data_IF_752504731085
#
_entry.id   IF_752504731085
#
_cell.length_a   1.000
_cell.length_b   1.000
_cell.length_c   1.000
_cell.angle_alpha   90.00
_cell.angle_beta   90.00
_cell.angle_gamma   90.00
#
_symmetry.space_group_name_H-M   'P 1'
#
loop_
_entity.id
_entity.type
_entity.pdbx_description
1 polymer ?
2 non-polymer ?
3 non-polymer ?
4 non-polymer ?
5 water ?
#
# COMPACT_ATOMS: atom_id res chain seq x y z
N UNK A 3 -23.11 8.26 -9.24
CA UNK A 3 -22.76 9.10 -8.07
C UNK A 3 -22.72 8.19 -6.84
N UNK A 4 -22.34 6.91 -7.00
CA UNK A 4 -22.46 6.01 -5.86
C UNK A 4 -21.25 6.30 -4.94
N UNK A 5 -21.48 6.12 -3.69
CA UNK A 5 -20.49 6.41 -2.66
C UNK A 5 -19.51 5.26 -2.49
N UNK A 6 -18.41 5.59 -1.84
CA UNK A 6 -17.29 4.63 -1.69
C UNK A 6 -17.79 3.35 -1.01
N UNK A 7 -18.48 3.46 0.09
CA UNK A 7 -18.86 2.27 0.89
C UNK A 7 -19.85 1.40 0.12
N UNK A 8 -20.69 2.04 -0.73
CA UNK A 8 -21.56 1.28 -1.63
C UNK A 8 -20.77 0.49 -2.65
N UNK A 9 -19.83 1.15 -3.34
CA UNK A 9 -18.98 0.52 -4.35
C UNK A 9 -18.16 -0.62 -3.73
N UNK A 10 -17.67 -0.46 -2.51
CA UNK A 10 -16.83 -1.49 -1.89
C UNK A 10 -17.60 -2.78 -1.74
N UNK A 11 -18.92 -2.70 -1.54
CA UNK A 11 -19.77 -3.88 -1.36
C UNK A 11 -20.31 -4.41 -2.67
N UNK A 12 -20.57 -3.53 -3.64
CA UNK A 12 -21.38 -3.87 -4.83
C UNK A 12 -20.53 -3.93 -6.09
N UNK A 13 -19.48 -3.10 -6.26
CA UNK A 13 -18.75 -3.04 -7.55
C UNK A 13 -18.08 -4.38 -7.85
N UNK A 14 -18.26 -4.92 -9.05
CA UNK A 14 -17.71 -6.23 -9.41
C UNK A 14 -18.51 -7.32 -8.83
N UNK A 15 -19.57 -7.05 -8.07
CA UNK A 15 -20.20 -8.02 -7.15
C UNK A 15 -21.70 -8.05 -7.33
N UNK A 16 -22.19 -7.99 -8.56
CA UNK A 16 -23.61 -8.29 -8.80
C UNK A 16 -23.93 -9.72 -8.36
N UNK A 17 -25.17 -9.95 -7.93
CA UNK A 17 -25.52 -11.31 -7.55
C UNK A 17 -25.35 -12.28 -8.72
N UNK A 18 -25.05 -13.53 -8.33
CA UNK A 18 -24.78 -14.56 -9.36
C UNK A 18 -25.96 -14.68 -10.30
N UNK A 19 -25.68 -14.78 -11.61
CA UNK A 19 -26.74 -14.85 -12.62
C UNK A 19 -27.59 -16.11 -12.48
N UNK A 20 -26.97 -17.29 -12.30
CA UNK A 20 -27.77 -18.54 -12.31
C UNK A 20 -28.56 -18.80 -11.04
N UNK A 21 -27.90 -18.49 -9.88
CA UNK A 21 -28.45 -18.86 -8.57
C UNK A 21 -28.89 -17.67 -7.75
N UNK A 22 -28.51 -16.45 -8.13
CA UNK A 22 -28.74 -15.28 -7.27
C UNK A 22 -27.82 -15.17 -6.07
N UNK A 23 -26.87 -16.05 -5.88
CA UNK A 23 -25.98 -15.96 -4.67
C UNK A 23 -25.51 -14.52 -4.49
N UNK A 24 -25.77 -13.94 -3.30
CA UNK A 24 -25.44 -12.52 -3.11
C UNK A 24 -23.96 -12.30 -2.89
N UNK A 25 -23.20 -13.31 -2.58
CA UNK A 25 -21.74 -13.20 -2.46
C UNK A 25 -21.12 -13.91 -3.65
N UNK A 26 -20.06 -13.33 -4.21
CA UNK A 26 -19.30 -13.93 -5.33
C UNK A 26 -18.90 -15.36 -4.92
N UNK A 27 -19.17 -16.41 -5.69
CA UNK A 27 -18.64 -17.72 -5.40
C UNK A 27 -17.11 -17.76 -5.40
N UNK A 28 -16.53 -18.75 -4.74
CA UNK A 28 -15.09 -19.05 -4.79
C UNK A 28 -14.93 -20.04 -5.95
N UNK A 29 -14.38 -19.54 -7.07
CA UNK A 29 -14.19 -20.40 -8.26
C UNK A 29 -12.85 -21.08 -8.11
N UNK A 30 -12.82 -22.10 -7.27
CA UNK A 30 -11.65 -22.93 -7.04
C UNK A 30 -11.53 -23.96 -8.14
N UNK A 31 -11.07 -23.50 -9.29
CA UNK A 31 -11.00 -24.21 -10.55
C UNK A 31 -9.73 -23.79 -11.26
N UNK A 32 -9.16 -24.68 -12.02
CA UNK A 32 -8.04 -24.28 -12.90
C UNK A 32 -8.49 -23.97 -14.33
N UNK A 33 -9.59 -24.56 -14.79
CA UNK A 33 -9.95 -24.53 -16.22
C UNK A 33 -11.46 -24.54 -16.39
N UNK A 34 -11.84 -24.35 -17.64
CA UNK A 34 -13.22 -23.99 -18.06
C UNK A 34 -13.54 -24.73 -19.35
N UNK A 35 -14.70 -25.36 -19.39
CA UNK A 35 -15.26 -26.00 -20.59
C UNK A 35 -15.55 -24.98 -21.67
N UNK A 36 -15.13 -25.26 -22.87
CA UNK A 36 -15.43 -24.45 -24.07
C UNK A 36 -16.50 -25.13 -24.90
N UNK A 37 -17.35 -24.36 -25.53
CA UNK A 37 -18.39 -24.90 -26.43
C UNK A 37 -17.84 -24.89 -27.86
N UNK A 38 -17.19 -25.99 -28.26
CA UNK A 38 -16.37 -25.99 -29.46
C UNK A 38 -15.05 -25.27 -29.20
N UNK A 39 -14.08 -25.55 -30.08
CA UNK A 39 -12.74 -24.98 -29.92
C UNK A 39 -12.79 -23.44 -30.01
N UNK A 40 -12.37 -22.78 -28.93
CA UNK A 40 -12.46 -21.31 -28.81
C UNK A 40 -13.80 -20.79 -28.43
N UNK A 41 -14.79 -21.65 -28.14
CA UNK A 41 -16.12 -21.19 -27.73
C UNK A 41 -16.15 -20.90 -26.25
N UNK A 42 -15.57 -19.76 -25.83
CA UNK A 42 -15.47 -19.50 -24.39
C UNK A 42 -16.82 -19.20 -23.79
N UNK A 43 -16.98 -19.61 -22.56
CA UNK A 43 -18.16 -19.23 -21.73
C UNK A 43 -17.80 -18.10 -20.85
N UNK A 44 -18.47 -16.99 -21.02
CA UNK A 44 -18.23 -15.82 -20.23
C UNK A 44 -16.85 -15.32 -20.32
N UNK A 45 -16.09 -15.67 -21.37
CA UNK A 45 -14.75 -15.20 -21.58
C UNK A 45 -13.67 -15.92 -20.76
N UNK A 46 -14.00 -17.05 -20.12
CA UNK A 46 -13.01 -17.72 -19.28
C UNK A 46 -12.42 -18.94 -20.02
N UNK A 47 -11.15 -19.15 -19.73
CA UNK A 47 -10.38 -20.23 -20.41
C UNK A 47 -9.38 -20.92 -19.46
N UNK A 48 -8.72 -20.19 -18.61
CA UNK A 48 -7.69 -20.80 -17.74
C UNK A 48 -7.44 -19.88 -16.59
N UNK A 49 -7.40 -20.34 -15.33
CA UNK A 49 -7.45 -19.43 -14.18
C UNK A 49 -6.28 -18.51 -14.03
N UNK A 50 -5.06 -18.90 -14.44
CA UNK A 50 -3.93 -17.93 -14.37
C UNK A 50 -4.28 -16.72 -15.24
N UNK A 51 -4.87 -16.91 -16.41
CA UNK A 51 -5.24 -15.84 -17.36
C UNK A 51 -6.36 -14.94 -16.79
N UNK A 52 -7.43 -15.58 -16.27
CA UNK A 52 -8.52 -14.88 -15.56
C UNK A 52 -9.32 -15.95 -14.83
N UNK A 53 -9.76 -15.53 -13.66
CA UNK A 53 -10.63 -16.37 -12.78
C UNK A 53 -11.78 -15.52 -12.33
N UNK A 54 -13.04 -16.02 -12.24
CA UNK A 54 -14.15 -15.11 -11.98
C UNK A 54 -14.09 -14.46 -10.58
N UNK A 55 -13.59 -15.18 -9.59
CA UNK A 55 -13.46 -14.56 -8.25
C UNK A 55 -12.41 -13.45 -8.32
N UNK A 56 -11.26 -13.71 -8.97
CA UNK A 56 -10.19 -12.69 -9.08
C UNK A 56 -10.74 -11.53 -9.89
N UNK A 57 -11.54 -11.74 -10.93
CA UNK A 57 -12.14 -10.64 -11.71
C UNK A 57 -12.98 -9.71 -10.82
N UNK A 58 -13.77 -10.32 -9.92
CA UNK A 58 -14.61 -9.48 -9.05
C UNK A 58 -13.72 -8.60 -8.20
N UNK A 59 -12.64 -9.12 -7.61
CA UNK A 59 -11.70 -8.30 -6.84
C UNK A 59 -11.08 -7.21 -7.73
N UNK A 60 -10.64 -7.55 -8.91
CA UNK A 60 -9.97 -6.59 -9.81
C UNK A 60 -10.93 -5.46 -10.19
N UNK A 61 -12.19 -5.79 -10.52
CA UNK A 61 -13.22 -4.81 -10.87
C UNK A 61 -13.56 -3.92 -9.68
N UNK A 62 -13.64 -4.51 -8.50
CA UNK A 62 -13.92 -3.70 -7.28
C UNK A 62 -12.77 -2.69 -7.04
N UNK A 63 -11.55 -3.17 -7.06
CA UNK A 63 -10.39 -2.28 -6.85
C UNK A 63 -10.38 -1.18 -7.89
N UNK A 64 -10.63 -1.49 -9.15
CA UNK A 64 -10.66 -0.45 -10.19
C UNK A 64 -11.71 0.58 -9.86
N UNK A 65 -12.92 0.15 -9.41
CA UNK A 65 -13.96 1.10 -9.04
C UNK A 65 -13.52 2.00 -7.87
N UNK A 66 -12.89 1.41 -6.88
CA UNK A 66 -12.55 2.18 -5.68
C UNK A 66 -11.44 3.24 -5.94
N UNK A 67 -10.50 2.93 -6.84
CA UNK A 67 -9.44 3.90 -7.17
C UNK A 67 -9.83 4.71 -8.37
N UNK A 68 -10.96 4.51 -9.02
CA UNK A 68 -11.34 5.25 -10.20
C UNK A 68 -10.45 4.94 -11.39
N UNK A 69 -10.00 3.72 -11.55
CA UNK A 69 -9.21 3.29 -12.71
C UNK A 69 -10.01 2.51 -13.73
N UNK A 70 -9.38 2.19 -14.86
CA UNK A 70 -10.09 1.41 -15.89
C UNK A 70 -9.83 -0.07 -15.69
N UNK A 71 -8.73 -0.46 -15.02
CA UNK A 71 -8.37 -1.89 -14.95
C UNK A 71 -7.66 -2.15 -13.62
N UNK A 72 -8.08 -3.16 -12.93
CA UNK A 72 -7.39 -3.70 -11.75
C UNK A 72 -6.80 -5.05 -12.05
N UNK A 73 -5.72 -5.37 -11.36
CA UNK A 73 -5.00 -6.65 -11.53
C UNK A 73 -4.56 -7.11 -10.13
N UNK A 74 -4.88 -8.34 -9.76
CA UNK A 74 -4.54 -8.93 -8.44
C UNK A 74 -3.42 -9.93 -8.55
N UNK A 75 -2.57 -9.87 -7.53
CA UNK A 75 -1.31 -10.62 -7.49
C UNK A 75 -1.13 -11.40 -6.19
N UNK A 76 -0.16 -12.27 -6.20
CA UNK A 76 0.11 -13.21 -5.10
C UNK A 76 0.60 -12.51 -3.82
N UNK A 77 1.08 -11.27 -3.91
CA UNK A 77 1.57 -10.49 -2.81
C UNK A 77 1.74 -9.05 -3.36
N UNK A 78 1.88 -8.06 -2.47
CA UNK A 78 2.30 -6.73 -2.90
C UNK A 78 3.60 -6.75 -3.71
N UNK A 79 4.57 -7.51 -3.18
CA UNK A 79 5.84 -7.58 -3.89
C UNK A 79 5.65 -8.12 -5.33
N UNK A 80 4.77 -9.06 -5.52
CA UNK A 80 4.56 -9.61 -6.87
C UNK A 80 3.91 -8.55 -7.76
N UNK A 81 3.02 -7.71 -7.21
CA UNK A 81 2.44 -6.60 -7.97
C UNK A 81 3.59 -5.66 -8.41
N UNK A 82 4.48 -5.33 -7.47
CA UNK A 82 5.62 -4.45 -7.80
C UNK A 82 6.49 -5.08 -8.86
N UNK A 83 6.80 -6.39 -8.77
CA UNK A 83 7.69 -7.07 -9.70
C UNK A 83 7.04 -7.08 -11.07
N UNK A 84 5.75 -7.39 -11.18
CA UNK A 84 5.12 -7.45 -12.49
C UNK A 84 5.08 -6.06 -13.11
N UNK A 85 4.79 -5.02 -12.30
CA UNK A 85 4.82 -3.64 -12.75
C UNK A 85 6.17 -3.27 -13.36
N UNK A 86 7.25 -3.49 -12.59
CA UNK A 86 8.60 -3.07 -13.03
C UNK A 86 9.05 -3.91 -14.20
N UNK A 87 8.69 -5.19 -14.26
CA UNK A 87 9.11 -6.04 -15.41
C UNK A 87 8.41 -5.50 -16.67
N UNK A 88 7.19 -4.95 -16.52
CA UNK A 88 6.40 -4.45 -17.67
C UNK A 88 6.99 -3.12 -18.12
N UNK A 89 7.23 -2.15 -17.24
CA UNK A 89 7.48 -0.74 -17.62
C UNK A 89 8.99 -0.46 -17.77
N UNK A 90 9.88 -1.32 -17.32
CA UNK A 90 11.33 -1.08 -17.40
C UNK A 90 11.99 -2.16 -18.25
N UNK A 91 13.24 -1.87 -18.64
CA UNK A 91 14.11 -2.77 -19.40
C UNK A 91 15.53 -2.38 -19.04
N UNK A 92 16.52 -3.25 -19.32
CA UNK A 92 17.92 -2.87 -19.07
C UNK A 92 18.24 -1.52 -19.69
N UNK A 93 18.91 -0.70 -18.89
CA UNK A 93 19.33 0.64 -19.30
C UNK A 93 18.41 1.71 -18.74
N UNK A 94 17.27 1.36 -18.22
CA UNK A 94 16.32 2.35 -17.68
C UNK A 94 16.74 2.76 -16.28
N UNK A 95 16.15 3.87 -15.82
CA UNK A 95 16.39 4.43 -14.48
C UNK A 95 15.06 4.64 -13.75
N UNK A 96 15.08 4.43 -12.46
CA UNK A 96 13.94 4.68 -11.53
C UNK A 96 14.32 5.68 -10.46
N UNK A 97 13.38 6.58 -10.14
CA UNK A 97 13.47 7.35 -8.90
C UNK A 97 12.59 6.65 -7.87
N UNK A 98 13.16 6.38 -6.70
CA UNK A 98 12.44 5.72 -5.61
C UNK A 98 12.52 6.63 -4.39
N UNK A 99 11.66 6.41 -3.36
CA UNK A 99 11.66 7.24 -2.16
C UNK A 99 12.92 7.04 -1.33
N UNK A 100 13.25 8.03 -0.53
CA UNK A 100 14.33 7.93 0.48
C UNK A 100 13.85 7.38 1.81
N UNK A 101 12.59 6.98 1.88
CA UNK A 101 12.03 6.24 3.01
C UNK A 101 10.94 5.37 2.45
N UNK A 102 11.06 4.07 2.54
CA UNK A 102 10.15 3.16 1.82
C UNK A 102 10.14 1.79 2.44
N UNK A 103 9.14 0.99 2.09
CA UNK A 103 9.08 -0.42 2.49
C UNK A 103 10.39 -1.10 2.11
N UNK A 104 10.96 -1.83 3.05
CA UNK A 104 12.24 -2.48 2.79
C UNK A 104 12.18 -3.41 1.62
N UNK A 105 11.06 -4.08 1.41
CA UNK A 105 10.95 -4.98 0.26
C UNK A 105 10.99 -4.27 -1.07
N UNK A 106 10.47 -3.05 -1.15
CA UNK A 106 10.57 -2.26 -2.38
C UNK A 106 12.04 -1.98 -2.67
N UNK A 107 12.73 -1.47 -1.65
CA UNK A 107 14.19 -1.18 -1.80
C UNK A 107 14.91 -2.47 -2.23
N UNK A 108 14.63 -3.60 -1.59
CA UNK A 108 15.35 -4.84 -1.88
C UNK A 108 15.07 -5.24 -3.30
N UNK A 109 13.81 -5.19 -3.78
CA UNK A 109 13.50 -5.60 -5.15
C UNK A 109 14.23 -4.73 -6.18
N UNK A 110 14.18 -3.40 -5.99
CA UNK A 110 14.85 -2.47 -6.93
C UNK A 110 16.37 -2.69 -6.86
N UNK A 111 17.00 -2.63 -5.70
CA UNK A 111 18.45 -2.58 -5.57
C UNK A 111 19.11 -3.93 -5.74
N UNK A 112 18.45 -5.03 -5.38
CA UNK A 112 19.10 -6.35 -5.30
C UNK A 112 18.64 -7.27 -6.43
N UNK A 113 17.52 -6.97 -7.08
CA UNK A 113 17.09 -7.75 -8.27
C UNK A 113 17.14 -6.91 -9.54
N UNK A 114 16.42 -5.81 -9.60
CA UNK A 114 16.37 -5.06 -10.84
C UNK A 114 17.70 -4.43 -11.23
N UNK A 115 18.51 -4.02 -10.25
CA UNK A 115 19.84 -3.41 -10.59
C UNK A 115 20.68 -4.46 -11.31
N UNK A 116 20.70 -5.73 -10.85
CA UNK A 116 21.43 -6.87 -11.47
C UNK A 116 20.94 -7.03 -12.94
N UNK A 117 19.67 -6.74 -13.19
CA UNK A 117 19.00 -6.87 -14.49
C UNK A 117 19.10 -5.58 -15.29
N UNK A 118 19.95 -4.63 -14.90
CA UNK A 118 20.34 -3.47 -15.68
C UNK A 118 19.52 -2.21 -15.47
N UNK A 119 18.76 -2.11 -14.40
CA UNK A 119 18.00 -0.88 -14.10
C UNK A 119 18.72 -0.06 -13.05
N UNK A 120 19.02 1.19 -13.33
CA UNK A 120 19.65 2.09 -12.36
C UNK A 120 18.58 2.76 -11.53
N UNK A 121 19.00 3.29 -10.38
CA UNK A 121 18.04 3.94 -9.50
C UNK A 121 18.71 4.99 -8.63
N UNK A 122 17.89 5.92 -8.14
CA UNK A 122 18.28 6.89 -7.14
C UNK A 122 17.15 7.03 -6.14
N UNK A 123 17.51 7.16 -4.85
CA UNK A 123 16.54 7.45 -3.78
C UNK A 123 16.53 8.97 -3.56
N UNK A 124 15.33 9.52 -3.54
CA UNK A 124 15.15 10.98 -3.52
C UNK A 124 14.18 11.31 -2.41
N UNK A 125 14.31 12.49 -1.85
CA UNK A 125 13.31 13.04 -0.92
C UNK A 125 12.10 13.49 -1.74
N UNK A 126 11.06 12.65 -1.77
CA UNK A 126 9.83 12.96 -2.56
C UNK A 126 9.01 14.05 -1.95
N UNK A 127 9.29 14.46 -0.73
CA UNK A 127 8.60 15.59 -0.04
C UNK A 127 9.12 16.91 -0.61
N UNK A 128 10.16 16.88 -1.44
CA UNK A 128 10.79 18.12 -2.02
C UNK A 128 10.66 18.02 -3.52
N UNK A 129 9.60 18.64 -4.11
CA UNK A 129 9.43 18.55 -5.55
C UNK A 129 10.67 18.93 -6.33
N UNK A 130 11.38 19.96 -5.86
CA UNK A 130 12.57 20.42 -6.60
C UNK A 130 13.77 19.37 -6.68
N UNK A 131 13.75 18.47 -5.58
CA UNK A 131 14.72 17.38 -5.57
C UNK A 131 14.24 16.36 -6.63
N UNK A 132 12.94 16.01 -6.69
CA UNK A 132 12.47 15.05 -7.68
C UNK A 132 12.73 15.54 -9.08
N UNK A 133 12.38 16.80 -9.40
CA UNK A 133 12.54 17.40 -10.73
C UNK A 133 14.01 17.28 -11.10
N UNK A 134 14.89 17.65 -10.17
CA UNK A 134 16.32 17.66 -10.43
C UNK A 134 16.86 16.27 -10.68
N UNK A 135 16.31 15.21 -10.09
CA UNK A 135 16.83 13.84 -10.14
C UNK A 135 16.40 13.15 -11.48
N UNK A 136 15.49 13.74 -12.24
CA UNK A 136 15.11 13.14 -13.55
C UNK A 136 16.38 13.04 -14.39
N UNK A 137 16.51 11.88 -15.04
CA UNK A 137 17.56 11.60 -16.01
C UNK A 137 16.93 11.26 -17.38
N UNK A 138 17.71 11.30 -18.46
CA UNK A 138 17.12 10.97 -19.78
C UNK A 138 16.55 9.56 -19.83
N UNK A 139 17.10 8.67 -19.00
CA UNK A 139 16.69 7.27 -18.98
C UNK A 139 15.59 6.99 -17.95
N UNK A 140 15.14 7.98 -17.17
CA UNK A 140 14.12 7.74 -16.13
C UNK A 140 12.77 7.33 -16.74
N UNK A 141 12.26 6.18 -16.36
CA UNK A 141 10.98 5.67 -16.88
C UNK A 141 9.84 5.87 -15.92
N UNK A 142 10.13 5.96 -14.61
CA UNK A 142 9.11 6.10 -13.58
C UNK A 142 9.65 6.78 -12.34
N UNK A 143 8.70 7.44 -11.63
CA UNK A 143 8.94 7.95 -10.26
C UNK A 143 8.05 7.09 -9.37
N UNK A 144 8.64 6.43 -8.41
CA UNK A 144 7.94 5.52 -7.48
C UNK A 144 7.69 6.25 -6.16
N UNK A 145 6.45 6.49 -5.79
CA UNK A 145 6.09 7.31 -4.64
C UNK A 145 5.37 6.44 -3.63
N UNK A 146 5.81 6.52 -2.37
CA UNK A 146 4.93 6.11 -1.24
C UNK A 146 4.52 7.39 -0.55
N UNK A 147 3.25 7.52 -0.12
CA UNK A 147 2.84 8.66 0.75
C UNK A 147 1.59 8.20 1.46
N UNK A 148 1.56 8.26 2.80
CA UNK A 148 2.72 8.45 3.68
C UNK A 148 3.78 7.34 3.55
N UNK A 149 5.06 7.69 3.78
CA UNK A 149 6.16 6.69 3.62
C UNK A 149 6.19 5.72 4.80
N UNK A 150 6.73 4.54 4.53
CA UNK A 150 6.88 3.43 5.51
C UNK A 150 8.34 3.43 5.98
N UNK A 151 8.73 3.85 7.20
CA UNK A 151 7.83 4.00 8.36
C UNK A 151 7.71 5.42 8.87
N UNK A 152 8.38 6.43 8.27
CA UNK A 152 8.41 7.76 8.90
C UNK A 152 7.15 8.58 8.64
N UNK A 153 6.32 8.14 7.70
CA UNK A 153 5.07 8.79 7.38
C UNK A 153 5.27 10.18 6.79
N UNK A 154 6.32 10.34 5.97
CA UNK A 154 6.53 11.58 5.21
C UNK A 154 5.55 11.63 4.05
N UNK A 155 5.31 12.86 3.57
CA UNK A 155 4.19 13.16 2.63
C UNK A 155 4.74 13.70 1.32
N UNK A 156 4.18 13.22 0.23
CA UNK A 156 4.58 13.66 -1.12
C UNK A 156 3.33 14.20 -1.79
N UNK A 157 3.47 15.28 -2.53
CA UNK A 157 2.35 15.96 -3.23
C UNK A 157 2.18 15.22 -4.56
N UNK A 158 1.20 14.34 -4.60
CA UNK A 158 1.00 13.45 -5.80
C UNK A 158 0.79 14.29 -7.05
N UNK A 159 -0.09 15.27 -7.01
CA UNK A 159 -0.38 16.07 -8.21
C UNK A 159 0.90 16.80 -8.68
N UNK A 160 1.69 17.35 -7.74
CA UNK A 160 2.92 18.01 -8.14
C UNK A 160 3.90 17.05 -8.78
N UNK A 161 4.03 15.87 -8.23
CA UNK A 161 4.99 14.89 -8.77
C UNK A 161 4.48 14.32 -10.09
N UNK A 162 3.17 14.25 -10.29
CA UNK A 162 2.60 13.77 -11.57
C UNK A 162 3.02 14.74 -12.66
N UNK A 163 2.98 16.05 -12.39
CA UNK A 163 3.36 17.02 -13.43
C UNK A 163 4.86 16.91 -13.77
N UNK A 164 5.69 16.66 -12.77
CA UNK A 164 7.13 16.45 -13.03
C UNK A 164 7.34 15.17 -13.87
N UNK A 165 6.74 14.08 -13.47
CA UNK A 165 6.90 12.81 -14.18
C UNK A 165 6.45 13.03 -15.64
N UNK A 166 5.28 13.62 -15.83
CA UNK A 166 4.71 13.66 -17.20
C UNK A 166 5.53 14.61 -18.10
N UNK A 167 6.07 15.68 -17.53
CA UNK A 167 6.94 16.56 -18.32
C UNK A 167 8.16 15.78 -18.84
N UNK A 168 8.64 14.77 -18.12
CA UNK A 168 9.78 13.94 -18.52
C UNK A 168 9.35 12.71 -19.32
N UNK A 169 8.10 12.69 -19.82
CA UNK A 169 7.55 11.40 -20.42
C UNK A 169 7.89 10.17 -19.57
N UNK A 170 7.68 10.28 -18.23
CA UNK A 170 7.83 9.16 -17.27
C UNK A 170 6.48 8.86 -16.62
N UNK A 171 6.34 7.65 -16.06
CA UNK A 171 5.11 7.30 -15.32
C UNK A 171 5.21 7.66 -13.83
N UNK A 172 4.10 8.06 -13.23
CA UNK A 172 4.08 8.24 -11.76
C UNK A 172 3.39 7.00 -11.20
N UNK A 173 4.10 6.30 -10.33
CA UNK A 173 3.60 5.14 -9.59
C UNK A 173 3.40 5.55 -8.15
N UNK A 174 2.21 5.33 -7.59
CA UNK A 174 1.95 5.60 -6.14
C UNK A 174 1.58 4.28 -5.49
N UNK A 175 2.38 3.91 -4.52
CA UNK A 175 2.09 2.82 -3.56
C UNK A 175 1.20 3.39 -2.50
N UNK A 176 -0.10 3.10 -2.61
CA UNK A 176 -1.21 3.68 -1.83
C UNK A 176 -1.58 2.72 -0.70
N UNK A 177 -0.67 1.82 -0.34
CA UNK A 177 -0.96 0.79 0.71
C UNK A 177 -1.39 1.44 2.03
N UNK A 178 -0.61 2.37 2.57
CA UNK A 178 -0.85 2.95 3.91
C UNK A 178 -2.14 3.73 3.96
N UNK A 179 -2.47 4.53 2.94
CA UNK A 179 -3.66 5.36 2.97
C UNK A 179 -4.91 4.57 2.64
N UNK A 180 -4.78 3.62 1.70
CA UNK A 180 -5.89 2.89 1.09
C UNK A 180 -6.72 3.80 0.19
N UNK A 181 -7.53 3.24 -0.73
CA UNK A 181 -8.39 4.01 -1.58
C UNK A 181 -9.41 4.88 -0.87
N UNK A 182 -9.75 4.50 0.39
CA UNK A 182 -10.74 5.23 1.19
C UNK A 182 -10.15 6.58 1.57
N UNK A 183 -8.84 6.67 1.83
CA UNK A 183 -8.26 7.97 2.27
C UNK A 183 -7.65 8.76 1.12
N UNK A 184 -7.18 8.14 0.07
CA UNK A 184 -6.37 8.83 -0.95
C UNK A 184 -6.61 8.15 -2.29
N UNK A 185 -6.72 8.91 -3.39
CA UNK A 185 -7.05 8.33 -4.73
C UNK A 185 -6.06 8.91 -5.73
N UNK A 186 -4.86 8.32 -5.78
CA UNK A 186 -3.80 8.90 -6.62
C UNK A 186 -4.12 9.10 -8.09
N UNK A 187 -4.91 8.19 -8.68
CA UNK A 187 -5.21 8.36 -10.11
C UNK A 187 -5.94 9.67 -10.31
N UNK A 188 -6.76 10.12 -9.38
CA UNK A 188 -7.51 11.38 -9.51
C UNK A 188 -6.59 12.60 -9.49
N UNK A 189 -5.35 12.43 -9.03
CA UNK A 189 -4.32 13.49 -8.94
C UNK A 189 -3.25 13.29 -9.99
N UNK A 190 -3.48 12.45 -10.98
CA UNK A 190 -2.53 12.33 -12.12
C UNK A 190 -1.64 11.13 -12.06
N UNK A 191 -1.67 10.30 -11.01
CA UNK A 191 -0.86 9.08 -11.04
C UNK A 191 -1.27 8.20 -12.19
N UNK A 192 -0.30 7.47 -12.74
CA UNK A 192 -0.53 6.49 -13.81
C UNK A 192 -0.88 5.09 -13.27
N UNK A 193 -0.25 4.72 -12.15
CA UNK A 193 -0.41 3.37 -11.59
C UNK A 193 -0.52 3.52 -10.09
N UNK A 194 -1.45 2.79 -9.51
CA UNK A 194 -1.55 2.63 -8.05
C UNK A 194 -1.12 1.20 -7.73
N UNK A 195 -0.25 1.03 -6.73
CA UNK A 195 0.19 -0.25 -6.18
C UNK A 195 -0.41 -0.39 -4.77
N UNK A 196 -0.92 -1.59 -4.46
CA UNK A 196 -1.26 -1.95 -3.08
C UNK A 196 -0.63 -3.25 -2.67
N UNK A 197 -0.19 -3.32 -1.43
CA UNK A 197 -0.17 -4.59 -0.68
C UNK A 197 -1.55 -4.77 -0.09
N UNK A 198 -2.37 -5.66 -0.64
CA UNK A 198 -3.69 -5.94 -0.05
C UNK A 198 -3.58 -6.73 1.26
N UNK A 199 -2.39 -7.21 1.57
CA UNK A 199 -2.09 -7.82 2.86
C UNK A 199 -2.43 -6.89 4.00
N UNK A 200 -2.38 -5.60 3.76
CA UNK A 200 -2.48 -4.57 4.82
C UNK A 200 -3.93 -4.15 4.94
N UNK A 201 -4.31 -2.91 4.77
CA UNK A 201 -5.66 -2.44 5.09
C UNK A 201 -6.78 -3.02 4.21
N UNK A 202 -6.51 -3.35 2.96
CA UNK A 202 -7.63 -3.80 2.08
C UNK A 202 -8.19 -5.15 2.57
N UNK A 203 -7.30 -6.17 2.73
CA UNK A 203 -7.77 -7.41 3.35
C UNK A 203 -8.18 -7.20 4.78
N UNK A 204 -7.36 -6.44 5.53
CA UNK A 204 -7.73 -5.86 6.80
C UNK A 204 -7.70 -6.76 8.03
N UNK A 205 -7.39 -8.03 7.88
CA UNK A 205 -7.54 -8.97 9.01
C UNK A 205 -6.29 -9.83 9.21
N UNK A 206 -5.16 -9.36 8.71
CA UNK A 206 -3.87 -10.08 8.93
C UNK A 206 -3.91 -11.54 8.55
N UNK A 207 -4.71 -11.91 7.54
CA UNK A 207 -4.96 -13.29 7.21
C UNK A 207 -4.85 -13.57 5.72
N UNK A 208 -4.37 -12.65 4.88
CA UNK A 208 -4.15 -12.89 3.43
C UNK A 208 -2.96 -12.11 2.99
N UNK A 209 -2.07 -12.70 2.27
CA UNK A 209 -1.00 -11.98 1.58
C UNK A 209 -1.46 -11.84 0.14
N UNK A 210 -1.40 -10.62 -0.35
CA UNK A 210 -1.86 -10.30 -1.69
C UNK A 210 -1.42 -8.92 -2.14
N UNK A 211 -1.46 -8.71 -3.46
CA UNK A 211 -1.13 -7.40 -4.04
C UNK A 211 -2.10 -6.99 -5.10
N UNK A 212 -2.04 -5.73 -5.53
CA UNK A 212 -2.86 -5.26 -6.63
C UNK A 212 -2.19 -4.09 -7.34
N UNK A 213 -2.57 -3.93 -8.62
CA UNK A 213 -2.28 -2.74 -9.44
C UNK A 213 -3.62 -2.21 -9.94
N UNK A 214 -3.75 -0.89 -10.01
CA UNK A 214 -4.86 -0.24 -10.73
C UNK A 214 -4.31 0.83 -11.64
N UNK A 215 -4.80 0.90 -12.86
CA UNK A 215 -4.25 1.87 -13.87
C UNK A 215 -5.37 2.69 -14.41
N UNK A 216 -4.98 3.88 -14.92
CA UNK A 216 -5.89 4.77 -15.63
C UNK A 216 -5.95 4.47 -17.14
N UNK A 217 -4.86 3.97 -17.72
CA UNK A 217 -4.76 3.80 -19.20
C UNK A 217 -4.95 2.34 -19.59
N UNK A 218 -5.90 2.07 -20.49
CA UNK A 218 -6.24 0.68 -20.83
C UNK A 218 -5.07 -0.01 -21.51
N UNK A 219 -4.31 0.68 -22.34
CA UNK A 219 -3.15 0.01 -22.99
C UNK A 219 -2.11 -0.39 -21.97
N UNK A 220 -1.79 0.43 -20.99
CA UNK A 220 -0.84 0.00 -19.98
C UNK A 220 -1.44 -1.18 -19.21
N UNK A 221 -2.75 -1.13 -18.95
CA UNK A 221 -3.44 -2.25 -18.31
C UNK A 221 -3.26 -3.55 -19.08
N UNK A 222 -3.35 -3.52 -20.42
CA UNK A 222 -3.12 -4.73 -21.23
C UNK A 222 -1.69 -5.19 -21.15
N UNK A 223 -0.71 -4.30 -21.16
CA UNK A 223 0.70 -4.73 -21.00
C UNK A 223 0.91 -5.36 -19.64
N UNK A 224 0.35 -4.80 -18.57
CA UNK A 224 0.49 -5.39 -17.24
C UNK A 224 -0.22 -6.74 -17.22
N UNK A 225 -1.40 -6.84 -17.83
CA UNK A 225 -2.14 -8.14 -17.83
C UNK A 225 -1.36 -9.21 -18.59
N UNK A 226 -0.65 -8.83 -19.66
CA UNK A 226 0.21 -9.78 -20.36
C UNK A 226 1.27 -10.33 -19.40
N UNK A 227 1.83 -9.52 -18.53
CA UNK A 227 2.82 -10.02 -17.55
C UNK A 227 2.16 -10.77 -16.41
N UNK A 228 1.01 -10.34 -15.97
CA UNK A 228 0.21 -11.10 -14.99
C UNK A 228 0.04 -12.52 -15.51
N UNK A 229 -0.40 -12.71 -16.75
CA UNK A 229 -0.60 -14.04 -17.33
C UNK A 229 0.73 -14.74 -17.55
N UNK A 230 1.72 -14.08 -18.09
CA UNK A 230 2.92 -14.78 -18.62
C UNK A 230 3.87 -15.12 -17.46
N UNK A 231 4.04 -14.23 -16.50
CA UNK A 231 4.88 -14.47 -15.28
C UNK A 231 4.04 -15.21 -14.24
N UNK A 232 2.73 -15.09 -14.22
CA UNK A 232 1.84 -15.91 -13.41
C UNK A 232 1.80 -15.69 -11.95
N UNK A 233 2.15 -14.50 -11.47
CA UNK A 233 2.18 -14.26 -10.01
C UNK A 233 0.84 -13.79 -9.50
N UNK A 234 -0.19 -14.58 -9.79
CA UNK A 234 -1.60 -14.21 -9.56
C UNK A 234 -2.02 -14.50 -8.11
N UNK A 235 -3.01 -13.71 -7.66
CA UNK A 235 -3.78 -14.04 -6.42
C UNK A 235 -4.63 -15.27 -6.73
N UNK A 236 -4.59 -16.26 -5.85
CA UNK A 236 -5.50 -17.37 -5.97
C UNK A 236 -6.92 -16.97 -5.61
N UNK A 237 -7.92 -17.75 -6.02
CA UNK A 237 -9.31 -17.34 -5.83
C UNK A 237 -9.74 -17.22 -4.38
N UNK A 238 -9.28 -18.11 -3.50
CA UNK A 238 -9.71 -18.02 -2.10
C UNK A 238 -9.12 -16.79 -1.44
N UNK A 239 -7.82 -16.52 -1.67
CA UNK A 239 -7.19 -15.30 -1.14
C UNK A 239 -7.89 -14.11 -1.72
N UNK A 240 -8.17 -14.04 -3.01
CA UNK A 240 -8.86 -12.94 -3.65
C UNK A 240 -10.23 -12.73 -2.97
N UNK A 241 -10.90 -13.82 -2.69
CA UNK A 241 -12.25 -13.78 -2.06
C UNK A 241 -12.16 -13.21 -0.65
N UNK A 242 -11.17 -13.57 0.13
CA UNK A 242 -11.00 -13.00 1.49
C UNK A 242 -10.63 -11.54 1.38
N UNK A 243 -9.80 -11.15 0.39
CA UNK A 243 -9.43 -9.74 0.25
C UNK A 243 -10.69 -8.97 -0.02
N UNK A 244 -11.51 -9.40 -0.95
CA UNK A 244 -12.76 -8.76 -1.30
C UNK A 244 -13.67 -8.70 -0.07
N UNK A 245 -13.74 -9.75 0.74
CA UNK A 245 -14.55 -9.69 1.96
C UNK A 245 -14.05 -8.60 2.85
N UNK A 246 -12.72 -8.48 3.05
CA UNK A 246 -12.15 -7.43 3.84
C UNK A 246 -12.51 -6.05 3.34
N UNK A 247 -12.45 -5.88 2.01
CA UNK A 247 -12.74 -4.54 1.41
C UNK A 247 -14.10 -4.01 1.81
N UNK A 248 -15.07 -4.90 2.03
CA UNK A 248 -16.42 -4.50 2.36
C UNK A 248 -16.52 -3.68 3.63
N UNK A 249 -15.55 -3.86 4.56
CA UNK A 249 -15.53 -3.06 5.79
C UNK A 249 -14.37 -2.05 5.79
N UNK A 250 -13.70 -1.77 4.69
CA UNK A 250 -12.60 -0.80 4.75
C UNK A 250 -13.05 0.54 5.31
N UNK A 251 -14.16 1.08 4.88
CA UNK A 251 -14.58 2.41 5.36
C UNK A 251 -14.74 2.41 6.87
N UNK A 252 -15.51 1.48 7.42
CA UNK A 252 -15.75 1.51 8.86
C UNK A 252 -14.49 1.17 9.60
N UNK A 253 -13.64 0.30 9.11
CA UNK A 253 -12.37 -0.03 9.82
C UNK A 253 -11.51 1.24 9.78
N UNK A 254 -11.31 1.83 8.63
CA UNK A 254 -10.39 2.99 8.49
C UNK A 254 -10.92 4.13 9.38
N UNK A 255 -12.22 4.40 9.40
CA UNK A 255 -12.70 5.46 10.31
C UNK A 255 -12.21 5.16 11.73
N UNK A 256 -12.33 3.95 12.21
CA UNK A 256 -11.93 3.64 13.58
C UNK A 256 -10.40 3.66 13.71
N UNK A 257 -9.64 3.16 12.74
CA UNK A 257 -8.18 3.27 12.82
C UNK A 257 -7.77 4.75 12.98
N UNK A 258 -8.39 5.63 12.23
CA UNK A 258 -7.98 7.07 12.25
C UNK A 258 -8.33 7.65 13.62
N UNK A 259 -9.56 7.41 14.12
CA UNK A 259 -9.96 7.95 15.42
C UNK A 259 -9.04 7.39 16.52
N UNK A 260 -8.78 6.09 16.50
CA UNK A 260 -7.94 5.48 17.56
C UNK A 260 -6.50 6.02 17.42
N UNK A 261 -6.00 6.16 16.20
CA UNK A 261 -4.62 6.73 16.05
C UNK A 261 -4.56 8.17 16.57
N UNK A 262 -5.58 8.98 16.36
CA UNK A 262 -5.54 10.36 16.89
C UNK A 262 -5.44 10.36 18.41
N UNK A 263 -6.14 9.43 19.07
CA UNK A 263 -6.07 9.34 20.53
C UNK A 263 -4.70 8.85 20.98
N UNK A 264 -4.14 7.87 20.28
CA UNK A 264 -2.79 7.37 20.62
C UNK A 264 -1.77 8.51 20.46
N UNK A 265 -1.89 9.28 19.40
CA UNK A 265 -0.96 10.44 19.19
C UNK A 265 -1.06 11.38 20.40
N UNK A 266 -2.28 11.68 20.86
CA UNK A 266 -2.47 12.58 22.03
C UNK A 266 -1.75 12.00 23.25
N UNK A 267 -1.78 10.69 23.47
CA UNK A 267 -1.08 10.05 24.59
C UNK A 267 0.43 10.10 24.41
N UNK A 268 0.94 10.06 23.20
CA UNK A 268 2.41 10.03 23.00
C UNK A 268 3.02 11.43 23.05
N UNK A 269 2.34 12.43 22.51
CA UNK A 269 2.88 13.82 22.44
C UNK A 269 3.08 14.36 23.86
N UNK A 270 4.27 14.80 24.16
CA UNK A 270 4.56 15.24 25.54
C UNK A 270 4.79 14.14 26.58
N UNK A 271 4.60 12.84 26.31
CA UNK A 271 5.00 11.73 27.23
C UNK A 271 6.49 11.91 27.46
N UNK A 272 6.98 11.91 28.71
CA UNK A 272 8.36 12.28 28.97
C UNK A 272 9.41 11.32 28.37
N UNK A 273 9.01 10.11 27.98
CA UNK A 273 9.95 9.11 27.42
C UNK A 273 10.00 9.27 25.88
N UNK A 274 9.13 10.06 25.32
CA UNK A 274 8.99 10.10 23.84
C UNK A 274 9.61 11.37 23.30
N UNK A 275 10.60 11.25 22.42
CA UNK A 275 11.30 12.44 21.90
C UNK A 275 10.49 13.08 20.77
N UNK A 276 9.86 12.30 19.91
CA UNK A 276 9.23 12.80 18.65
C UNK A 276 8.08 11.87 18.31
N UNK A 277 6.96 12.43 17.84
CA UNK A 277 5.81 11.68 17.31
C UNK A 277 5.59 12.05 15.85
N UNK A 278 5.54 11.00 15.03
CA UNK A 278 5.37 11.12 13.56
C UNK A 278 3.95 10.71 13.23
N UNK A 279 3.16 11.63 12.72
CA UNK A 279 1.77 11.37 12.35
C UNK A 279 1.35 12.48 11.39
N UNK A 280 0.78 12.16 10.20
CA UNK A 280 0.46 13.24 9.24
C UNK A 280 -0.52 14.28 9.73
N UNK A 281 -1.34 13.91 10.67
CA UNK A 281 -2.36 14.80 11.22
C UNK A 281 -1.85 15.83 12.20
N UNK A 282 -0.59 15.73 12.67
CA UNK A 282 -0.06 16.75 13.60
C UNK A 282 0.25 17.99 12.76
N UNK A 283 -0.17 19.19 13.21
CA UNK A 283 0.02 20.35 12.36
C UNK A 283 1.51 20.62 12.01
N UNK A 284 2.44 20.23 12.87
CA UNK A 284 3.88 20.54 12.65
C UNK A 284 4.58 19.37 11.98
N UNK A 285 3.86 18.35 11.61
CA UNK A 285 4.45 17.20 10.86
C UNK A 285 4.82 17.76 9.50
N UNK A 286 6.01 17.40 9.00
CA UNK A 286 6.40 17.87 7.68
C UNK A 286 5.38 17.38 6.63
N UNK A 287 4.91 18.33 5.80
CA UNK A 287 3.90 17.98 4.78
C UNK A 287 2.50 17.85 5.28
N UNK A 288 2.21 18.28 6.52
CA UNK A 288 0.82 18.26 7.00
C UNK A 288 -0.13 18.94 6.01
N UNK A 289 0.16 20.11 5.49
CA UNK A 289 -0.80 20.86 4.62
C UNK A 289 -1.06 20.05 3.34
N UNK A 290 -0.03 19.38 2.80
CA UNK A 290 -0.23 18.49 1.62
C UNK A 290 -1.13 17.35 2.02
N UNK A 291 -0.92 16.73 3.19
CA UNK A 291 -1.76 15.63 3.63
C UNK A 291 -3.20 16.08 3.72
N UNK A 292 -3.45 17.28 4.29
CA UNK A 292 -4.81 17.81 4.42
C UNK A 292 -5.45 17.90 3.03
N UNK A 293 -4.71 18.35 2.01
CA UNK A 293 -5.15 18.51 0.59
C UNK A 293 -5.60 17.14 0.03
N UNK A 294 -4.76 16.15 0.19
CA UNK A 294 -4.87 14.91 -0.63
C UNK A 294 -5.46 13.73 0.14
N UNK A 295 -5.56 13.76 1.47
CA UNK A 295 -6.03 12.61 2.30
C UNK A 295 -7.34 12.97 3.00
N UNK A 296 -8.30 12.05 3.03
CA UNK A 296 -9.60 12.25 3.72
C UNK A 296 -9.33 12.34 5.22
N UNK A 297 -8.39 11.59 5.72
CA UNK A 297 -7.96 11.52 7.14
C UNK A 297 -6.56 10.98 7.15
N UNK A 298 -5.93 10.86 8.30
CA UNK A 298 -4.45 10.78 8.36
C UNK A 298 -3.90 9.39 8.65
N UNK A 299 -4.76 8.40 8.73
CA UNK A 299 -4.35 7.02 8.76
C UNK A 299 -4.26 6.40 10.16
N UNK A 300 -4.02 5.10 10.18
CA UNK A 300 -3.88 4.32 11.41
C UNK A 300 -2.46 4.12 11.86
N UNK A 301 -1.46 4.52 11.12
CA UNK A 301 -0.05 4.32 11.44
C UNK A 301 0.44 5.48 12.27
N UNK A 302 1.25 5.15 13.27
CA UNK A 302 1.86 6.20 14.13
C UNK A 302 3.29 5.74 14.41
N UNK A 303 4.33 6.55 14.20
CA UNK A 303 5.70 6.18 14.55
C UNK A 303 6.18 7.15 15.61
N UNK A 304 7.14 6.77 16.40
CA UNK A 304 7.67 7.69 17.43
C UNK A 304 9.08 7.27 17.83
N UNK A 305 9.88 8.25 18.22
CA UNK A 305 11.27 8.04 18.71
C UNK A 305 11.34 8.20 20.31
N UNK A 306 12.17 7.25 20.84
CA UNK A 306 12.34 7.10 22.30
C UNK A 306 13.52 7.97 22.71
N UNK A 307 13.35 8.81 23.74
CA UNK A 307 14.51 9.58 24.30
C UNK A 307 15.67 8.67 24.71
N UNK A 308 15.43 7.48 25.23
CA UNK A 308 16.53 6.62 25.72
C UNK A 308 17.22 5.73 24.66
N UNK A 309 16.76 6.02 23.32
CA UNK A 309 17.50 5.40 22.21
C UNK A 309 16.99 4.00 21.86
N UNK A 310 17.78 3.26 21.11
CA UNK A 310 17.42 1.89 20.67
C UNK A 310 17.06 1.04 21.90
N UNK A 311 17.82 1.17 22.97
CA UNK A 311 17.62 0.26 24.12
C UNK A 311 16.16 0.47 24.60
N UNK A 312 15.73 1.72 24.71
CA UNK A 312 14.37 2.05 25.20
C UNK A 312 13.33 1.59 24.19
N UNK A 313 13.61 1.76 22.91
CA UNK A 313 12.66 1.34 21.87
C UNK A 313 12.46 -0.17 21.88
N UNK A 314 13.51 -0.94 22.02
CA UNK A 314 13.41 -2.41 22.08
C UNK A 314 12.60 -2.82 23.31
N UNK A 315 12.75 -2.12 24.41
CA UNK A 315 12.00 -2.48 25.67
C UNK A 315 10.50 -2.24 25.46
N UNK A 316 10.12 -1.12 24.85
CA UNK A 316 8.70 -0.79 24.64
C UNK A 316 8.11 -1.92 23.77
N UNK A 317 8.81 -2.28 22.70
CA UNK A 317 8.29 -3.26 21.74
C UNK A 317 8.03 -4.61 22.44
N UNK A 318 8.80 -5.01 23.44
CA UNK A 318 8.64 -6.30 24.11
C UNK A 318 7.58 -6.25 25.22
N UNK A 319 7.13 -5.06 25.64
CA UNK A 319 6.35 -4.89 26.89
C UNK A 319 4.84 -4.77 26.62
N UNK A 320 4.42 -4.40 25.41
CA UNK A 320 2.97 -4.29 25.11
C UNK A 320 2.30 -5.65 25.28
N UNK A 321 1.06 -5.63 25.78
CA UNK A 321 0.23 -6.83 25.99
C UNK A 321 -0.98 -6.85 25.09
N UNK A 322 -1.37 -5.72 24.50
CA UNK A 322 -2.50 -5.67 23.56
C UNK A 322 -1.97 -5.50 22.16
N UNK A 323 -1.16 -4.46 21.90
CA UNK A 323 -0.35 -4.39 20.68
C UNK A 323 0.49 -5.67 20.60
N UNK A 324 0.49 -6.38 19.48
CA UNK A 324 1.31 -7.59 19.28
C UNK A 324 2.59 -7.21 18.55
N UNK A 325 3.72 -7.73 19.04
CA UNK A 325 5.02 -7.52 18.37
C UNK A 325 5.09 -8.46 17.17
N UNK A 326 5.06 -7.88 15.98
CA UNK A 326 5.05 -8.64 14.70
C UNK A 326 5.29 -7.68 13.55
N UNK A 327 5.74 -8.17 12.45
CA UNK A 327 5.73 -7.45 11.16
C UNK A 327 4.29 -7.27 10.66
N UNK A 328 4.18 -6.47 9.63
CA UNK A 328 2.89 -6.17 8.97
C UNK A 328 2.14 -5.06 9.62
N UNK A 329 0.98 -4.72 9.05
CA UNK A 329 0.21 -3.54 9.46
C UNK A 329 -1.17 -3.61 8.79
N UNK A 330 -2.06 -2.73 9.22
CA UNK A 330 -3.34 -2.59 8.53
C UNK A 330 -4.37 -3.60 8.93
N UNK A 331 -4.14 -4.43 9.92
CA UNK A 331 -5.15 -5.34 10.42
C UNK A 331 -6.00 -4.71 11.48
N UNK A 332 -7.11 -5.41 11.76
CA UNK A 332 -7.99 -5.01 12.89
C UNK A 332 -7.18 -4.98 14.19
N UNK A 333 -6.27 -5.92 14.34
CA UNK A 333 -5.50 -6.07 15.56
C UNK A 333 -4.35 -5.06 15.54
N UNK A 334 -4.06 -4.50 16.67
CA UNK A 334 -2.93 -3.56 16.82
C UNK A 334 -1.61 -4.32 16.75
N UNK A 335 -0.62 -3.73 16.02
CA UNK A 335 0.71 -4.30 15.94
C UNK A 335 1.74 -3.23 16.29
N UNK A 336 2.85 -3.71 16.84
CA UNK A 336 4.03 -2.84 17.14
C UNK A 336 5.27 -3.54 16.56
N UNK A 337 6.26 -2.71 16.14
CA UNK A 337 7.56 -3.29 15.75
C UNK A 337 8.64 -2.23 15.85
N UNK A 338 9.86 -2.74 15.73
CA UNK A 338 11.08 -1.93 15.66
C UNK A 338 11.60 -2.00 14.24
N UNK A 339 11.36 -0.98 13.39
CA UNK A 339 11.81 -1.10 12.00
C UNK A 339 13.31 -1.39 11.86
N UNK A 340 14.13 -0.80 12.71
CA UNK A 340 15.58 -0.96 12.56
C UNK A 340 16.01 -2.41 12.49
N UNK A 341 15.45 -3.25 13.38
CA UNK A 341 15.84 -4.68 13.49
C UNK A 341 14.82 -5.61 12.83
N UNK A 342 13.62 -5.13 12.45
CA UNK A 342 12.59 -6.00 11.89
C UNK A 342 12.38 -5.63 10.45
N UNK A 343 11.35 -4.86 10.11
CA UNK A 343 10.96 -4.65 8.72
C UNK A 343 12.02 -3.93 7.85
N UNK A 344 12.89 -3.14 8.48
CA UNK A 344 13.81 -2.28 7.73
C UNK A 344 15.27 -2.64 8.05
N UNK A 345 15.51 -3.83 8.58
CA UNK A 345 16.92 -4.30 8.69
C UNK A 345 17.54 -4.37 7.28
N UNK A 346 16.73 -4.63 6.25
CA UNK A 346 17.13 -4.74 4.81
C UNK A 346 17.58 -3.35 4.27
N UNK A 347 17.34 -2.26 5.00
CA UNK A 347 17.78 -0.92 4.47
C UNK A 347 18.95 -0.40 5.28
N UNK A 348 19.41 -1.14 6.29
CA UNK A 348 20.60 -0.76 7.04
C UNK A 348 21.77 -0.54 6.06
N UNK A 349 22.52 0.53 6.20
CA UNK A 349 23.67 0.80 5.34
C UNK A 349 23.37 1.54 4.03
N UNK A 350 22.10 1.91 3.82
CA UNK A 350 21.65 2.62 2.58
C UNK A 350 21.13 3.99 2.94
N UNK A 351 20.72 4.75 1.94
CA UNK A 351 20.03 6.05 2.18
C UNK A 351 18.72 5.86 2.90
N UNK A 352 18.13 4.63 2.94
CA UNK A 352 16.83 4.41 3.52
C UNK A 352 16.91 3.91 4.98
N UNK A 353 18.13 3.84 5.52
CA UNK A 353 18.31 3.35 6.93
C UNK A 353 17.35 4.15 7.86
N UNK A 354 16.67 3.46 8.77
CA UNK A 354 15.69 4.07 9.71
C UNK A 354 16.40 4.36 11.04
N UNK A 355 15.98 5.39 11.79
CA UNK A 355 16.61 5.64 13.10
C UNK A 355 16.38 4.44 14.06
N UNK A 356 17.42 4.11 14.85
CA UNK A 356 17.42 2.93 15.73
C UNK A 356 16.54 3.19 16.95
N UNK A 357 16.14 4.44 17.18
CA UNK A 357 15.30 4.75 18.35
C UNK A 357 13.82 4.80 17.98
N UNK A 358 13.46 4.36 16.78
CA UNK A 358 12.06 4.47 16.29
C UNK A 358 11.27 3.19 16.56
N UNK A 359 10.04 3.43 16.96
CA UNK A 359 8.96 2.41 17.12
C UNK A 359 7.85 2.75 16.12
N UNK A 360 7.33 1.71 15.45
CA UNK A 360 6.19 1.89 14.53
C UNK A 360 4.98 1.16 15.12
N UNK A 361 3.86 1.85 15.14
CA UNK A 361 2.56 1.28 15.51
C UNK A 361 1.62 1.20 14.33
N UNK A 362 0.96 0.04 14.20
CA UNK A 362 -0.28 -0.06 13.42
C UNK A 362 -1.41 -0.11 14.43
N UNK A 363 -2.05 1.05 14.62
CA UNK A 363 -3.12 1.16 15.62
C UNK A 363 -4.33 0.48 15.08
N UNK A 364 -4.85 -0.50 15.77
CA UNK A 364 -6.01 -1.32 15.33
C UNK A 364 -7.31 -0.72 15.77
N UNK A 365 -8.36 -1.52 15.74
CA UNK A 365 -9.74 -1.10 16.06
C UNK A 365 -10.23 -1.61 17.40
N UNK A 366 -9.32 -2.07 18.25
CA UNK A 366 -9.70 -2.41 19.64
C UNK A 366 -10.18 -1.16 20.35
N UNK A 367 -10.79 -1.40 21.52
CA UNK A 367 -11.32 -0.29 22.32
C UNK A 367 -10.20 0.65 22.71
N UNK A 368 -10.32 1.93 22.42
CA UNK A 368 -9.15 2.85 22.43
C UNK A 368 -8.53 2.94 23.84
N UNK A 369 -9.30 2.91 24.89
CA UNK A 369 -8.70 3.04 26.25
C UNK A 369 -7.78 1.87 26.48
N UNK A 370 -8.08 0.67 25.96
CA UNK A 370 -7.19 -0.48 26.15
C UNK A 370 -5.86 -0.26 25.45
N UNK A 371 -5.88 0.32 24.28
CA UNK A 371 -4.67 0.60 23.51
C UNK A 371 -3.84 1.70 24.16
N UNK A 372 -4.50 2.77 24.62
CA UNK A 372 -3.74 3.85 25.28
C UNK A 372 -3.14 3.29 26.57
N UNK A 373 -3.92 2.60 27.38
CA UNK A 373 -3.37 2.07 28.63
C UNK A 373 -2.21 1.11 28.37
N UNK A 374 -2.29 0.26 27.34
CA UNK A 374 -1.21 -0.67 27.03
C UNK A 374 0.05 0.11 26.65
N UNK A 375 -0.09 1.12 25.82
CA UNK A 375 1.13 1.90 25.47
C UNK A 375 1.71 2.57 26.70
N UNK A 376 0.85 3.15 27.55
CA UNK A 376 1.35 3.92 28.70
C UNK A 376 2.10 2.97 29.63
N UNK A 377 1.66 1.74 29.85
CA UNK A 377 2.43 0.85 30.79
C UNK A 377 3.73 0.42 30.08
N UNK A 378 3.70 0.19 28.76
CA UNK A 378 4.91 -0.25 28.05
C UNK A 378 5.99 0.84 28.04
N UNK A 379 5.56 2.11 28.05
CA UNK A 379 6.51 3.26 27.96
C UNK A 379 7.13 3.52 29.33
N UNK A 380 6.53 3.03 30.41
CA UNK A 380 6.98 3.34 31.82
C UNK A 380 8.31 2.69 32.03
N UNK A 381 9.40 3.42 32.39
CA UNK A 381 10.73 2.80 32.47
C UNK A 381 10.86 1.85 33.74
X LIG B 1 -10.19 10.56 -1.27
X LIG B 1 -11.34 9.76 -1.55
X LIG B 1 -10.52 11.99 -0.98
X LIG B 1 -9.35 12.72 -0.66
X LIG B 1 -9.55 14.14 -0.58
X LIG B 1 -10.10 14.49 0.76
X LIG B 1 -9.95 15.84 1.09
X LIG C 1 -14.03 13.17 6.96
X LIG C 1 -14.86 14.16 6.31
X LIG C 1 -15.59 13.56 5.11
X LIG C 1 -15.38 14.35 3.92
X LIG C 1 -16.31 13.69 1.78
X LIG C 1 -15.09 13.62 2.71
X LIG C 1 -16.41 12.51 0.99
X LIG C 1 -18.30 11.38 1.86
X LIG C 1 -17.74 12.11 0.64
X LIG C 1 -19.60 10.87 1.54
X LIG C 1 -21.08 10.29 3.24
X LIG C 1 -20.62 11.41 2.35
X LIG C 1 -20.01 9.40 3.61
X LIG C 1 -19.83 7.61 5.37
X LIG C 1 -20.71 8.52 4.53
X LIG C 1 -18.47 7.70 5.03
X LIG D 1 -22.46 -11.75 -12.75
#
# INVERSE_FOLDING_TARGET
>A
MSYEGFETLAIHAGQEADAETGAVVVPIYQTSTYRQDGVGGLRGGYEYSRTANPTRTALEECLAALEGGVRGLAFASGMAAEDTLLRTIARPGDHLIIPNDAYGGTFRLVSKVFERWGVSWDAVDLSNPEAVRTAIRPETVAIWVETPTNPLLNIADIAALADIAHAADALLVVDNTFASPYLQRPLSLGADVVVHSTTKYLGGHSDVVGGALVVADAELGERLAFHQNSMGAVAGPFDAWLTLRGIKTLGVRMDRHCANAERVVEALVGHPEVAEVLYPGLPDHPGHKVAVDQMRAFGGMVSFRMRGGEEAALRVCAKTKVFTLAESLGGVESLIEHPGKMTHASTAGSLLEVPSDLVRLSVGIETVDDLVNDLLQALEPLEHHHHHH
>B hetero
1 PEG C1 O1 C2 O2 C3 C4 O4
>C hetero
1 1PE OH2 C12 C22 OH3 C13 C23 OH4 C14 C24 OH5 C15 C25 OH6 C16 C26 OH7
>D hetero
1 MG MG
#
